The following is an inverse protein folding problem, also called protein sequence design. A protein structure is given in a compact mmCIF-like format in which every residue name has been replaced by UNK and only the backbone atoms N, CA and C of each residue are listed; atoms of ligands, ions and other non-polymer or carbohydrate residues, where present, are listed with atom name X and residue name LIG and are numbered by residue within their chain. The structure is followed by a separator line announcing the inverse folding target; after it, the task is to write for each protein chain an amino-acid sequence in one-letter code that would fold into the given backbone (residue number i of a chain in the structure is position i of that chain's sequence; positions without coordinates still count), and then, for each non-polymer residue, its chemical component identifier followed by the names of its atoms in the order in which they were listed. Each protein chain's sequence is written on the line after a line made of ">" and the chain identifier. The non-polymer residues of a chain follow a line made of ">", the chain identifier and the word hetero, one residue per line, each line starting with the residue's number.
data_IF_403478655483
#
_entry.id   IF_403478655483
#
_cell.length_a   1.000
_cell.length_b   1.000
_cell.length_c   1.000
_cell.angle_alpha   90.00
_cell.angle_beta   90.00
_cell.angle_gamma   90.00
#
_symmetry.space_group_name_H-M   'P 1'
#
loop_
_entity.id
_entity.type
_entity.pdbx_description
1 polymer ?
#
# COMPACT_ATOMS: atom_id res chain seq x y z
N UNK A 1 22.21 12.33 -13.64
CA UNK A 1 21.62 12.25 -12.04
C UNK A 1 20.22 11.69 -12.06
N UNK A 2 19.85 10.36 -12.68
CA UNK A 2 18.21 10.09 -12.97
C UNK A 2 17.66 10.08 -11.15
N UNK A 3 16.94 11.04 -10.86
CA UNK A 3 15.85 10.66 -9.97
C UNK A 3 14.53 9.94 -10.39
N UNK A 4 14.67 8.56 -9.23
CA UNK A 4 13.60 7.98 -9.91
C UNK A 4 12.43 8.17 -9.12
N UNK A 5 11.55 8.87 -10.47
CA UNK A 5 10.12 9.14 -9.31
C UNK A 5 9.32 8.27 -8.98
N UNK A 6 9.29 7.64 -8.22
CA UNK A 6 8.44 6.18 -7.84
C UNK A 6 7.31 7.17 -6.94
N UNK A 7 6.25 7.18 -8.11
CA UNK A 7 4.84 8.17 -7.91
C UNK A 7 4.14 7.06 -6.79
N UNK A 8 4.17 7.19 -5.76
CA UNK A 8 3.49 6.53 -4.69
C UNK A 8 2.36 7.90 -4.59
N UNK A 9 1.36 6.91 -4.46
CA UNK A 9 -0.08 7.53 -5.00
C UNK A 9 -0.50 7.05 -3.49
N UNK A 10 -1.10 7.91 -2.66
CA UNK A 10 -2.16 7.25 -1.56
C UNK A 10 -3.86 7.25 -2.35
N UNK A 11 -3.80 6.00 -1.96
CA UNK A 11 -5.74 5.95 -2.18
C UNK A 11 -6.49 5.24 -0.91
N UNK A 12 -7.24 6.12 -0.62
CA UNK A 12 -8.92 5.26 0.35
C UNK A 12 -9.63 4.83 -0.30
N UNK A 13 -9.51 3.19 -0.26
CA UNK A 13 -10.53 2.25 -0.58
C UNK A 13 -11.03 2.19 0.17
N UNK A 14 -12.68 2.32 0.69
CA UNK A 14 -13.42 2.42 1.42
C UNK A 14 -13.04 2.78 3.10
N UNK A 15 -12.73 2.52 3.72
CA UNK A 15 -12.50 3.26 5.13
C UNK A 15 -10.51 2.91 4.97
N UNK A 16 -9.81 2.50 3.86
CA UNK A 16 -8.21 2.02 4.19
C UNK A 16 -7.53 2.92 3.65
N UNK A 17 -6.34 3.05 3.49
CA UNK A 17 -5.29 4.12 2.98
C UNK A 17 -4.27 2.97 2.45
N UNK A 18 -4.97 3.11 1.24
CA UNK A 18 -3.65 1.43 0.14
C UNK A 18 -2.63 2.31 -0.09
N UNK A 19 -1.21 2.38 -0.03
CA UNK A 19 -0.23 2.49 -0.68
C UNK A 19 0.20 2.05 -1.64
N UNK A 20 -0.08 2.56 -2.97
CA UNK A 20 0.52 1.90 -4.07
C UNK A 20 1.72 2.91 -5.15
N UNK A 21 2.09 2.19 -5.95
CA UNK A 21 3.29 2.73 -6.89
C UNK A 21 3.07 2.02 -8.57
N UNK A 22 2.66 3.10 -9.21
CA UNK A 22 3.01 3.08 -10.22
C UNK A 22 4.42 2.85 -10.76
N UNK A 23 4.60 1.77 -12.09
CA UNK A 23 6.45 1.54 -11.86
C UNK A 23 6.12 1.76 -13.86
N UNK A 24 6.72 3.04 -14.10
CA UNK A 24 6.48 2.96 -15.92
C UNK A 24 7.43 2.49 -16.64
N UNK A 25 8.15 1.94 -15.95
CA UNK A 25 9.17 0.75 -16.59
C UNK A 25 8.94 -0.33 -17.01
N UNK A 26 7.88 -1.18 -16.35
CA UNK A 26 7.55 -2.37 -16.21
C UNK A 26 6.17 -2.76 -16.39
N UNK A 27 5.34 -0.68 -16.58
CA UNK A 27 3.48 -0.99 -16.51
C UNK A 27 3.21 -1.66 -15.94
N UNK A 28 3.73 -1.47 -14.58
CA UNK A 28 3.16 -2.59 -13.45
C UNK A 28 3.32 -1.72 -12.22
N UNK A 29 2.14 -1.93 -11.50
CA UNK A 29 1.45 -1.98 -10.03
C UNK A 29 1.72 -2.53 -9.00
N UNK A 30 2.13 -1.46 -8.21
CA UNK A 30 2.77 -2.13 -6.88
C UNK A 30 2.22 -1.69 -5.99
N UNK A 31 1.74 -2.77 -4.80
CA UNK A 31 0.70 -2.50 -3.69
C UNK A 31 1.52 -2.66 -2.56
N UNK A 32 1.36 -1.73 -1.22
CA UNK A 32 1.18 -2.20 0.35
C UNK A 32 0.85 -3.53 0.43
N UNK A 33 1.53 -4.52 0.49
CA UNK A 33 0.89 -6.14 1.08
C UNK A 33 0.30 -5.48 2.32
N UNK A 34 1.23 -5.17 3.35
CA UNK A 34 0.42 -4.86 4.62
C UNK A 34 -1.31 -4.08 4.53
N UNK A 35 -1.51 -2.92 3.87
CA UNK A 35 -2.57 -1.87 3.17
C UNK A 35 -3.51 -2.97 2.92
N UNK A 36 -3.02 -3.82 1.78
CA UNK A 36 -4.31 -4.87 1.23
C UNK A 36 -4.78 -5.90 2.33
N UNK A 37 -3.92 -6.57 2.73
CA UNK A 37 -4.19 -7.24 4.36
C UNK A 37 -5.26 -6.99 5.14
N UNK A 38 -4.96 -5.63 5.41
CA UNK A 38 -5.14 -4.90 6.38
C UNK A 38 -7.05 -4.38 6.12
N UNK A 39 -7.14 -4.43 4.39
CA UNK A 39 -8.32 -3.77 4.28
C UNK A 39 -9.38 -5.46 4.17
N UNK A 40 -8.73 -6.57 3.10
CA UNK A 40 -9.13 -7.78 3.27
C UNK A 40 -9.67 -8.45 4.89
N UNK A 41 -8.72 -8.48 5.42
CA UNK A 41 -9.43 -8.59 7.06
C UNK A 41 -9.98 -7.80 7.91
N UNK A 42 -10.47 -6.35 7.29
CA UNK A 42 -11.39 -5.71 8.03
C UNK A 42 -10.89 -5.04 9.38
N UNK A 43 -9.93 -5.40 9.62
CA UNK A 43 -9.09 -5.29 10.91
C UNK A 43 -9.18 -3.44 10.69
N UNK A 44 -9.86 -3.10 12.01
CA UNK A 44 -10.03 -1.57 12.23
C UNK A 44 -8.63 -1.45 12.63
N UNK A 45 -7.85 -2.24 13.40
CA UNK A 45 -6.31 -2.12 14.26
C UNK A 45 -5.48 -3.28 14.01
N UNK A 46 -4.54 -2.66 12.80
CA UNK A 46 -3.44 -3.41 12.62
C UNK A 46 -2.47 -3.20 14.29
N UNK A 47 -2.67 -2.96 15.27
CA UNK A 47 -1.41 -2.41 16.55
C UNK A 47 -1.53 -3.83 17.09
N UNK A 48 -2.33 -5.09 16.82
CA UNK A 48 -2.48 -5.90 17.57
C UNK A 48 -1.77 -7.34 17.50
N UNK A 49 -0.95 -7.12 16.30
CA UNK A 49 0.05 -7.82 16.08
C UNK A 49 1.24 -7.80 16.08
N UNK A 50 1.43 -7.33 17.56
CA UNK A 50 3.03 -6.90 18.11
C UNK A 50 2.52 -7.49 19.32
N UNK A 51 2.91 -9.53 19.58
CA UNK A 51 2.86 -9.70 20.93
C UNK A 51 3.36 -11.38 20.81
N UNK A 52 4.69 -11.09 20.38
CA UNK A 52 5.20 -12.87 21.10
C UNK A 52 6.89 -12.05 21.06
#
# INVERSE_FOLDING_TARGET
>A
MYMKNIQKELVLFERFYIRRCYDEKTETWYFSVIDIIAALIEQADFKCAQSY
#
